data_IF_789164232532
#
_entry.id   IF_789164232532
#
_cell.length_a   1.000
_cell.length_b   1.000
_cell.length_c   1.000
_cell.angle_alpha   90.00
_cell.angle_beta   90.00
_cell.angle_gamma   90.00
#
_symmetry.space_group_name_H-M   'P 1'
#
loop_
_entity.id
_entity.type
_entity.pdbx_description
1 polymer ?
#
# COMPACT_ATOMS: atom_id res chain seq x y z
N UNK A 1 20.98 0.89 -31.14
CA UNK A 1 21.37 1.02 -29.18
C UNK A 1 19.61 1.42 -28.92
N UNK A 2 18.42 2.52 -29.58
CA UNK A 2 17.19 2.68 -29.68
C UNK A 2 16.63 1.61 -28.98
N UNK A 3 16.79 0.06 -29.62
CA UNK A 3 15.87 -0.92 -29.47
C UNK A 3 16.15 -1.54 -28.39
N UNK A 4 17.51 -1.71 -27.94
CA UNK A 4 18.10 -2.27 -26.36
C UNK A 4 16.87 -1.73 -25.48
N UNK A 5 17.72 -0.55 -25.55
CA UNK A 5 16.93 0.56 -24.44
C UNK A 5 15.42 0.16 -24.13
N UNK A 6 14.48 -0.11 -25.68
CA UNK A 6 13.19 0.15 -25.59
C UNK A 6 12.88 -1.45 -24.69
N UNK A 7 13.86 -2.74 -25.15
CA UNK A 7 13.64 -3.90 -24.75
C UNK A 7 13.84 -3.87 -23.19
N UNK A 8 15.07 -3.52 -23.08
CA UNK A 8 15.23 -3.05 -21.14
C UNK A 8 13.90 -2.87 -20.55
N UNK A 9 13.86 -1.70 -21.15
CA UNK A 9 12.92 -1.10 -20.49
C UNK A 9 11.62 -1.81 -20.48
N UNK A 10 11.12 -2.70 -21.52
CA UNK A 10 9.86 -3.74 -21.45
C UNK A 10 9.96 -4.75 -20.26
N UNK A 11 11.19 -5.26 -20.02
CA UNK A 11 11.64 -6.52 -19.30
C UNK A 11 11.21 -6.02 -17.74
N UNK A 12 11.40 -4.64 -17.18
CA UNK A 12 10.82 -4.21 -16.38
C UNK A 12 9.39 -4.93 -15.64
N UNK A 13 9.12 -5.49 -14.16
CA UNK A 13 8.07 -5.17 -13.97
C UNK A 13 7.15 -4.16 -13.67
N UNK A 14 7.48 -2.85 -12.91
CA UNK A 14 7.56 -1.71 -12.83
C UNK A 14 7.15 -1.10 -14.23
N UNK A 15 5.86 -0.28 -13.90
CA UNK A 15 5.73 0.61 -14.65
C UNK A 15 6.65 1.85 -15.34
N UNK A 16 6.69 1.66 -16.38
CA UNK A 16 7.66 2.91 -16.49
C UNK A 16 7.33 3.86 -18.08
N UNK A 17 7.19 5.19 -17.55
CA UNK A 17 6.75 5.74 -19.05
C UNK A 17 7.97 7.05 -18.83
N UNK A 18 8.54 7.79 -19.86
CA UNK A 18 9.34 8.86 -20.64
C UNK A 18 8.41 9.72 -21.02
N UNK A 19 8.61 10.94 -20.43
CA UNK A 19 8.25 12.05 -20.61
C UNK A 19 9.04 13.22 -21.35
N UNK A 20 8.91 13.97 -22.47
CA UNK A 20 9.21 15.32 -22.45
C UNK A 20 9.63 16.22 -21.59
N UNK A 21 10.02 17.45 -22.22
CA UNK A 21 9.84 19.11 -20.80
C UNK A 21 8.57 19.13 -20.77
N UNK A 22 7.73 19.11 -21.85
CA UNK A 22 6.00 19.27 -22.08
C UNK A 22 5.24 18.49 -21.22
N UNK A 23 5.94 17.49 -20.79
CA UNK A 23 4.72 16.19 -20.12
C UNK A 23 4.15 15.44 -21.16
N UNK A 24 4.47 15.07 -22.19
CA UNK A 24 4.26 14.52 -23.29
C UNK A 24 5.03 13.44 -23.20
N UNK A 25 3.94 12.19 -23.08
CA UNK A 25 4.83 10.79 -23.59
C UNK A 25 5.05 10.62 -24.54
N UNK A 26 6.70 10.04 -24.13
CA UNK A 26 7.73 9.99 -25.47
C UNK A 26 7.22 8.04 -25.80
N UNK A 27 7.78 7.19 -24.43
CA UNK A 27 7.37 6.09 -24.34
C UNK A 27 6.64 5.54 -23.13
N UNK A 28 5.82 4.50 -23.06
CA UNK A 28 5.63 3.35 -22.21
C UNK A 28 5.79 2.28 -22.58
N UNK A 29 6.35 1.13 -21.60
CA UNK A 29 6.83 0.32 -21.09
C UNK A 29 5.47 -0.94 -21.25
N UNK A 30 5.78 -2.10 -21.70
CA UNK A 30 4.75 -3.10 -21.30
C UNK A 30 4.05 -2.80 -20.46
N UNK A 31 4.62 -2.53 -18.88
CA UNK A 31 3.74 -2.96 -18.41
C UNK A 31 2.83 -2.10 -17.48
N UNK A 32 3.95 -0.20 -18.27
CA UNK A 32 2.35 0.84 -17.81
C UNK A 32 1.23 0.29 -18.86
N UNK A 33 0.87 -0.32 -19.84
CA UNK A 33 0.50 -0.59 -20.68
C UNK A 33 -0.95 -1.16 -20.34
N UNK A 34 -0.10 -2.05 -19.85
CA UNK A 34 -1.06 -3.16 -18.94
C UNK A 34 -1.85 -3.06 -18.01
N UNK A 35 -1.84 -1.41 -17.17
CA UNK A 35 -2.19 -0.70 -15.76
C UNK A 35 -2.91 0.05 -16.62
N UNK A 36 -2.42 0.76 -16.95
CA UNK A 36 -3.19 2.17 -17.93
C UNK A 36 -3.14 1.99 -19.23
N UNK A 37 -4.26 1.22 -20.13
CA UNK A 37 -4.47 0.77 -21.29
C UNK A 37 -4.70 2.62 -22.49
N UNK A 38 -5.06 3.33 -21.71
CA UNK A 38 -5.52 4.68 -21.99
C UNK A 38 -4.31 5.79 -22.68
N UNK A 39 -2.76 5.11 -21.45
CA UNK A 39 -1.74 6.00 -22.01
C UNK A 39 -1.62 5.81 -23.85
N UNK A 40 -1.51 6.76 -24.05
CA UNK A 40 -0.70 7.37 -25.72
C UNK A 40 0.52 7.93 -25.60
N UNK A 41 1.14 7.18 -26.80
CA UNK A 41 2.51 8.18 -27.29
C UNK A 41 2.08 9.32 -27.46
N UNK A 42 2.93 10.53 -27.67
CA UNK A 42 2.52 11.80 -28.14
C UNK A 42 1.37 12.35 -27.50
N UNK A 43 0.46 11.87 -26.25
CA UNK A 43 -0.81 12.43 -25.90
C UNK A 43 -0.12 12.83 -24.40
N UNK A 44 -0.57 14.11 -23.80
CA UNK A 44 -0.41 14.31 -22.29
C UNK A 44 -0.39 13.92 -21.29
N UNK A 45 1.11 13.26 -20.27
CA UNK A 45 0.42 12.71 -19.39
C UNK A 45 -0.99 12.89 -18.63
N UNK A 46 -1.40 13.78 -18.39
CA UNK A 46 -2.29 14.49 -17.32
C UNK A 46 -3.55 13.94 -18.56
N UNK A 47 -3.68 13.27 -19.46
CA UNK A 47 -4.99 13.01 -19.90
C UNK A 47 -5.46 11.40 -19.35
N UNK A 48 -4.30 11.00 -18.51
CA UNK A 48 -4.68 9.62 -18.15
C UNK A 48 -4.28 9.85 -16.88
N UNK A 49 -3.30 10.38 -16.17
CA UNK A 49 -2.60 10.22 -15.09
C UNK A 49 -3.17 11.70 -14.41
N UNK A 50 -4.04 12.07 -13.62
CA UNK A 50 -3.96 13.02 -12.81
C UNK A 50 -4.35 12.90 -11.60
N UNK A 51 -3.09 12.48 -11.01
CA UNK A 51 -2.85 12.76 -9.57
C UNK A 51 -1.96 14.04 -9.51
N UNK A 52 -2.51 15.38 -9.04
CA UNK A 52 -1.67 16.24 -7.88
C UNK A 52 -0.44 16.47 -7.78
N UNK A 53 -0.35 15.42 -6.81
CA UNK A 53 1.24 15.27 -6.17
C UNK A 53 1.47 14.49 -7.38
N UNK A 54 1.09 13.71 -8.16
CA UNK A 54 2.29 13.33 -9.40
C UNK A 54 2.53 14.81 -10.21
N UNK A 55 1.59 15.08 -10.61
CA UNK A 55 2.03 16.46 -11.69
C UNK A 55 3.16 17.66 -11.02
N UNK A 56 2.44 17.89 -9.64
CA UNK A 56 3.81 18.81 -9.07
C UNK A 56 4.85 18.51 -9.10
N UNK A 57 5.43 17.05 -8.68
CA UNK A 57 6.69 16.06 -8.81
C UNK A 57 6.84 16.45 -10.46
N UNK A 58 6.59 15.97 -11.31
CA UNK A 58 6.77 16.48 -12.55
C UNK A 58 6.96 18.20 -12.93
N UNK A 59 6.35 18.87 -12.06
CA UNK A 59 6.55 19.95 -12.35
C UNK A 59 8.18 20.28 -11.57
N UNK A 60 7.93 20.00 -10.71
CA UNK A 60 9.61 20.60 -10.03
C UNK A 60 10.98 19.48 -10.29
N UNK A 61 10.51 18.98 -11.03
CA UNK A 61 12.10 17.85 -11.25
C UNK A 61 12.08 18.29 -12.72
N UNK A 62 11.03 18.75 -13.37
CA UNK A 62 11.46 19.40 -15.21
C UNK A 62 11.59 21.33 -14.66
N UNK A 63 11.50 21.49 -13.67
CA UNK A 63 11.62 23.01 -13.57
C UNK A 63 13.78 22.91 -13.00
N UNK A 64 14.18 24.23 -12.89
CA UNK A 64 15.43 24.25 -12.61
C UNK A 64 16.26 23.36 -11.57
N UNK A 65 15.44 22.88 -10.32
CA UNK A 65 15.93 22.19 -9.10
C UNK A 65 15.78 21.16 -9.43
N UNK A 66 15.74 20.34 -11.11
CA UNK A 66 16.54 18.81 -11.59
C UNK A 66 16.30 17.42 -10.90
N UNK A 67 15.91 17.61 -9.43
CA UNK A 67 15.73 16.65 -8.48
C UNK A 67 15.04 15.47 -9.01
N UNK A 68 15.57 14.53 -8.42
CA UNK A 68 14.71 13.27 -7.84
C UNK A 68 13.25 13.38 -6.83
N UNK A 69 12.26 13.19 -7.37
CA UNK A 69 10.84 13.46 -6.74
C UNK A 69 10.23 12.11 -6.47
N UNK A 70 10.10 11.55 -5.73
CA UNK A 70 9.35 10.12 -4.86
C UNK A 70 8.13 10.29 -4.48
N UNK A 71 7.00 9.92 -4.77
CA UNK A 71 5.55 10.09 -3.76
C UNK A 71 4.65 9.19 -4.60
N UNK A 72 3.42 9.37 -3.50
CA UNK A 72 2.19 8.37 -3.97
C UNK A 72 0.98 8.89 -4.44
N UNK A 73 0.15 8.85 -4.98
CA UNK A 73 -1.32 8.47 -5.21
C UNK A 73 -2.00 7.69 -5.48
N UNK A 74 -3.35 7.51 -5.28
CA UNK A 74 -4.78 6.90 -5.47
C UNK A 74 -5.22 7.37 -6.13
N UNK A 75 -6.03 5.86 -7.08
CA UNK A 75 -6.63 5.76 -7.92
C UNK A 75 -8.05 5.26 -7.51
N UNK A 76 -9.38 5.86 -7.60
CA UNK A 76 -10.34 5.15 -6.99
C UNK A 76 -11.47 4.20 -7.89
N UNK A 77 -11.02 4.64 -9.55
CA UNK A 77 -11.92 4.01 -10.51
C UNK A 77 -11.03 3.09 -11.58
N UNK A 78 -11.70 2.16 -11.59
CA UNK A 78 -13.08 1.11 -11.86
C UNK A 78 -12.44 0.03 -10.24
N UNK A 79 -11.31 0.45 -9.62
CA UNK A 79 -10.67 -0.48 -8.62
C UNK A 79 -9.87 0.71 -7.64
N UNK A 80 -10.26 0.71 -6.25
CA UNK A 80 -8.84 1.06 -5.70
C UNK A 80 -7.97 0.66 -5.73
N UNK A 81 -6.84 1.55 -6.14
CA UNK A 81 -5.38 1.16 -6.24
C UNK A 81 -4.35 2.07 -5.33
N UNK A 82 -3.33 1.72 -5.17
CA UNK A 82 -2.39 2.57 -4.79
C UNK A 82 -1.22 2.66 -5.01
N UNK A 83 -0.42 3.76 -5.66
CA UNK A 83 1.02 3.84 -6.46
C UNK A 83 1.70 4.14 -5.64
N UNK A 84 2.96 3.71 -5.99
CA UNK A 84 4.16 5.20 -5.43
C UNK A 84 5.14 5.45 -6.83
N UNK A 85 5.33 6.48 -6.67
CA UNK A 85 5.89 6.85 -7.88
C UNK A 85 7.64 7.36 -7.80
N UNK A 86 7.94 7.18 -8.81
CA UNK A 86 10.07 8.24 -8.68
C UNK A 86 9.85 8.59 -9.83
N UNK A 87 10.13 10.06 -10.06
CA UNK A 87 10.34 11.07 -10.95
C UNK A 87 11.52 11.69 -10.79
N UNK A 88 12.37 11.23 -12.43
CA UNK A 88 13.99 11.99 -12.23
C UNK A 88 13.71 12.19 -13.46
N UNK A 89 14.50 13.24 -13.11
CA UNK A 89 15.17 14.41 -14.95
C UNK A 89 16.44 13.71 -15.25
N UNK A 90 16.23 13.49 -16.88
CA UNK A 90 17.60 13.24 -17.15
C UNK A 90 18.58 14.40 -17.49
N UNK A 91 19.84 14.54 -17.16
CA UNK A 91 20.48 15.65 -17.53
C UNK A 91 21.06 15.52 -18.88
N UNK A 92 20.44 16.44 -19.80
CA UNK A 92 20.84 16.07 -20.91
C UNK A 92 22.28 17.26 -20.99
N UNK A 93 23.33 16.78 -21.38
CA UNK A 93 23.82 18.30 -21.61
C UNK A 93 24.37 17.48 -23.15
N UNK A 94 24.34 18.67 -23.91
CA UNK A 94 23.69 20.15 -24.22
C UNK A 94 22.86 20.48 -24.56
N UNK A 95 22.19 21.80 -24.65
CA UNK A 95 20.88 22.07 -24.91
C UNK A 95 20.43 21.75 -26.61
N UNK A 96 20.95 21.20 -27.56
CA UNK A 96 20.90 20.95 -28.64
C UNK A 96 19.69 19.45 -28.84
N UNK A 97 19.08 18.85 -27.61
CA UNK A 97 17.68 17.73 -28.28
C UNK A 97 16.84 18.40 -29.03
N UNK A 98 16.08 17.70 -29.53
CA UNK A 98 14.78 18.12 -30.21
C UNK A 98 13.49 18.31 -29.11
N UNK A 99 12.84 18.92 -29.29
CA UNK A 99 11.65 19.23 -28.01
C UNK A 99 11.25 17.94 -27.92
N UNK A 100 11.05 16.73 -28.47
CA UNK A 100 10.48 15.82 -28.37
C UNK A 100 11.15 15.05 -27.94
N UNK A 101 12.34 14.99 -27.32
CA UNK A 101 13.52 14.25 -26.36
C UNK A 101 13.11 13.56 -25.17
N UNK A 102 13.52 12.64 -24.34
CA UNK A 102 13.40 12.27 -23.21
C UNK A 102 13.52 13.10 -22.44
N UNK A 103 12.96 13.86 -21.56
CA UNK A 103 13.41 14.90 -20.23
C UNK A 103 13.24 14.56 -18.74
N UNK A 104 12.61 13.46 -18.39
CA UNK A 104 12.13 12.44 -17.76
C UNK A 104 11.81 11.55 -17.68
N UNK A 105 11.99 10.73 -16.86
CA UNK A 105 11.79 8.76 -16.53
C UNK A 105 10.90 9.08 -15.22
N UNK A 106 9.72 8.57 -15.28
CA UNK A 106 8.50 8.62 -14.35
C UNK A 106 8.58 6.75 -14.07
N UNK A 107 8.90 6.35 -12.66
CA UNK A 107 8.31 4.97 -12.52
C UNK A 107 7.62 4.60 -11.44
N UNK A 108 6.49 3.98 -11.96
CA UNK A 108 5.57 3.60 -10.81
C UNK A 108 5.42 2.32 -10.44
N UNK A 109 4.61 2.24 -9.09
CA UNK A 109 4.72 0.72 -8.03
C UNK A 109 4.13 0.33 -7.42
N UNK A 110 2.81 -0.57 -8.16
CA UNK A 110 1.64 -0.63 -7.73
C UNK A 110 1.82 -1.42 -6.01
N UNK A 111 1.30 -0.83 -5.37
CA UNK A 111 1.34 -1.13 -3.71
C UNK A 111 0.03 -1.57 -3.11
N UNK A 112 -1.29 -1.95 -3.65
CA UNK A 112 -2.18 -2.13 -3.56
C UNK A 112 -2.44 -3.48 -2.93
N UNK A 113 -1.77 -4.32 -3.26
CA UNK A 113 -1.52 -5.91 -2.32
C UNK A 113 -0.93 -5.87 -1.30
N UNK A 114 -0.06 -4.90 -1.19
CA UNK A 114 1.10 -4.61 -0.12
C UNK A 114 0.24 -4.26 0.71
N UNK A 115 -0.55 -3.14 0.92
CA UNK A 115 -1.16 -2.03 1.85
C UNK A 115 -2.41 -3.02 1.99
N UNK A 116 -3.10 -3.92 1.38
CA UNK A 116 -3.89 -4.81 1.99
C UNK A 116 -4.14 -5.66 2.63
N UNK A 117 -2.70 -5.98 2.22
CA UNK A 117 -2.06 -7.67 3.27
C UNK A 117 -1.76 -6.73 4.56
N UNK A 118 -1.41 -5.62 4.86
CA UNK A 118 -0.53 -5.07 6.26
C UNK A 118 -2.26 -4.69 6.63
N UNK A 119 -3.07 -4.08 5.92
CA UNK A 119 -4.20 -3.69 6.74
C UNK A 119 -4.90 -5.07 7.14
N UNK A 120 -5.33 -6.24 6.80
CA UNK A 120 -5.60 -7.13 6.93
C UNK A 120 -4.62 -7.70 8.37
N UNK A 121 -3.59 -7.65 8.46
CA UNK A 121 -2.83 -7.99 9.35
C UNK A 121 -2.87 -7.37 10.63
N UNK A 122 -2.85 -6.00 10.09
CA UNK A 122 -3.62 -4.89 11.69
C UNK A 122 -5.13 -5.22 12.11
N UNK A 123 -6.14 -5.49 11.18
CA UNK A 123 -7.58 -5.89 11.87
C UNK A 123 -7.09 -6.93 12.23
N UNK A 124 -7.00 -8.46 11.64
CA UNK A 124 -6.63 -9.56 12.25
C UNK A 124 -5.71 -9.52 13.89
N UNK A 125 -5.05 -8.48 14.46
CA UNK A 125 -4.40 -8.13 15.75
C UNK A 125 -5.38 -7.74 16.26
N UNK A 126 -5.99 -6.98 16.16
CA UNK A 126 -7.26 -6.11 16.68
C UNK A 126 -8.07 -6.82 16.78
N UNK A 127 -8.91 -7.25 15.66
CA UNK A 127 -9.93 -8.33 16.02
C UNK A 127 -9.54 -9.41 17.25
N UNK A 128 -8.19 -10.07 17.03
CA UNK A 128 -7.82 -11.11 18.09
C UNK A 128 -7.45 -10.41 19.85
N UNK A 129 -7.23 -9.45 19.25
CA UNK A 129 -7.10 -8.72 20.80
C UNK A 129 -8.39 -8.14 21.53
N UNK A 130 -9.28 -7.84 20.83
CA UNK A 130 -10.74 -7.72 21.57
C UNK A 130 -11.41 -9.14 21.61
N UNK A 131 -11.67 -10.36 20.73
CA UNK A 131 -11.70 -11.07 21.30
C UNK A 131 -10.99 -11.88 22.41
N UNK A 132 -9.82 -11.63 22.61
CA UNK A 132 -9.63 -12.35 23.82
C UNK A 132 -9.92 -11.40 24.86
N UNK A 133 -10.18 -10.47 24.70
CA UNK A 133 -10.05 -9.17 25.89
C UNK A 133 -11.35 -9.28 26.79
N UNK A 134 -12.57 -10.21 26.39
CA UNK A 134 -13.35 -10.20 26.68
C UNK A 134 -13.91 -11.49 27.54
N UNK A 135 -12.99 -12.70 27.27
CA UNK A 135 -12.97 -13.66 28.23
C UNK A 135 -12.14 -13.44 29.56
N UNK A 136 -11.19 -12.76 29.03
CA UNK A 136 -10.02 -12.43 30.04
C UNK A 136 -10.76 -11.55 31.38
N UNK A 137 -11.33 -10.66 30.51
CA UNK A 137 -11.89 -9.50 31.67
C UNK A 137 -13.22 -10.61 32.42
N UNK A 138 -14.10 -11.54 31.75
CA UNK A 138 -14.89 -11.87 32.80
C UNK A 138 -14.42 -12.90 33.68
N UNK A 139 -12.76 -13.68 33.22
CA UNK A 139 -12.52 -14.42 34.09
C UNK A 139 -11.95 -13.56 35.58
N UNK A 140 -11.17 -12.55 35.21
CA UNK A 140 -10.78 -11.45 36.16
C UNK A 140 -12.39 -11.20 37.11
N UNK A 141 -13.35 -10.83 36.87
CA UNK A 141 -14.06 -10.75 37.43
C UNK A 141 -14.69 -11.89 38.60
N UNK A 142 -15.04 -13.09 37.81
CA UNK A 142 -15.07 -14.35 38.62
C UNK A 142 -13.92 -14.81 39.94
N UNK A 143 -12.82 -14.33 39.00
CA UNK A 143 -11.66 -14.37 40.45
C UNK A 143 -11.88 -13.43 41.45
N UNK A 144 -12.00 -12.31 41.44
CA UNK A 144 -12.61 -11.11 42.45
C UNK A 144 -13.52 -11.52 43.14
N UNK A 145 -14.88 -12.46 42.02
CA UNK A 145 -15.87 -12.80 43.15
C UNK A 145 -15.61 -14.31 44.19
N UNK A 146 -14.98 -14.75 43.60
CA UNK A 146 -14.22 -16.03 44.45
C UNK A 146 -13.00 -15.59 45.81
N UNK A 147 -12.76 -14.59 45.31
CA UNK A 147 -11.78 -13.96 46.39
C UNK A 147 -12.80 -12.82 47.53
N UNK A 148 -13.82 -12.83 47.40
CA UNK A 148 -14.72 -11.74 48.20
C UNK A 148 -16.40 -12.30 48.36
N UNK A 149 -17.27 -11.70 47.55
CA UNK A 149 -18.29 -12.35 47.88
C UNK A 149 -19.01 -13.78 47.68
N UNK A 150 -18.28 -14.48 47.27
CA UNK A 150 -18.36 -15.92 46.88
C UNK A 150 -17.67 -17.26 47.71
N UNK A 151 -16.72 -16.36 48.51
CA UNK A 151 -15.51 -16.85 49.43
C UNK A 151 -15.68 -18.25 49.98
N UNK A 152 -17.07 -17.63 50.85
CA UNK A 152 -17.37 -18.80 51.56
C UNK A 152 -18.55 -19.54 51.13
N UNK A 153 -18.94 -19.93 49.67
CA UNK A 153 -19.85 -20.13 49.27
C UNK A 153 -19.75 -21.51 48.56
N UNK A 154 -19.48 -22.67 48.55
CA UNK A 154 -18.74 -23.42 47.67
C UNK A 154 -19.50 -24.44 46.52
N UNK A 155 -21.45 -24.04 46.68
CA UNK A 155 -22.23 -24.11 45.17
C UNK A 155 -21.35 -22.69 44.32
N UNK A 156 -21.19 -21.74 44.55
CA UNK A 156 -21.14 -20.75 43.49
C UNK A 156 -19.45 -20.94 42.92
N UNK A 157 -18.42 -21.31 44.21
CA UNK A 157 -17.20 -21.47 43.59
C UNK A 157 -17.50 -22.93 42.47
N UNK A 158 -17.77 -24.03 42.67
CA UNK A 158 -17.71 -24.64 41.79
C UNK A 158 -18.60 -24.51 40.37
N UNK A 159 -19.56 -23.87 40.60
CA UNK A 159 -20.35 -22.74 39.32
C UNK A 159 -19.14 -21.82 38.28
N UNK A 160 -18.65 -21.02 39.11
CA UNK A 160 -17.60 -20.08 38.96
C UNK A 160 -16.34 -20.67 38.76
N UNK A 161 -15.31 -21.80 38.63
CA UNK A 161 -15.04 -22.34 38.52
C UNK A 161 -14.86 -23.28 36.94
N UNK A 162 -16.21 -23.85 36.72
CA UNK A 162 -16.50 -24.29 35.46
C UNK A 162 -16.61 -23.62 34.73
N UNK A 163 -17.08 -22.28 34.43
CA UNK A 163 -17.09 -21.35 34.00
C UNK A 163 -15.87 -20.59 33.18
N UNK A 164 -15.15 -20.25 33.91
CA UNK A 164 -13.36 -20.29 34.40
C UNK A 164 -12.67 -21.26 33.21
N UNK A 165 -13.11 -22.11 33.71
CA UNK A 165 -12.55 -23.43 32.42
C UNK A 165 -12.76 -23.00 31.38
N UNK A 166 -14.16 -23.42 31.22
CA UNK A 166 -14.64 -23.15 29.81
C UNK A 166 -14.30 -21.87 29.09
N UNK A 167 -14.31 -20.80 29.51
CA UNK A 167 -13.17 -18.97 28.85
C UNK A 167 -11.83 -19.54 28.58
N UNK A 168 -11.21 -20.26 29.70
CA UNK A 168 -9.79 -20.86 29.29
C UNK A 168 -9.54 -21.58 28.03
N UNK A 169 -10.54 -22.42 28.14
CA UNK A 169 -10.61 -23.30 26.59
C UNK A 169 -10.85 -22.46 25.71
N UNK A 170 -11.85 -21.74 25.79
CA UNK A 170 -12.12 -20.61 24.67
C UNK A 170 -10.92 -20.53 24.34
N UNK A 171 -10.65 -19.41 25.00
CA UNK A 171 -9.24 -18.45 24.58
C UNK A 171 -8.07 -19.45 24.11
N UNK A 172 -7.59 -20.66 24.60
CA UNK A 172 -6.34 -21.41 24.17
C UNK A 172 -6.75 -21.82 22.35
N UNK A 173 -8.00 -22.19 22.69
CA UNK A 173 -8.73 -22.49 21.37
C UNK A 173 -8.39 -21.11 20.01
N UNK A 174 -9.20 -19.61 20.40
CA UNK A 174 -8.56 -18.93 19.75
C UNK A 174 -7.01 -18.58 19.40
N UNK A 175 -6.33 -18.71 20.66
CA UNK A 175 -4.21 -18.60 20.35
C UNK A 175 -4.31 -19.60 19.17
N UNK A 176 -4.92 -21.28 19.27
CA UNK A 176 -4.17 -22.30 18.04
C UNK A 176 -4.97 -21.82 16.95
N UNK A 177 -6.13 -20.96 16.57
CA UNK A 177 -6.55 -20.69 15.25
C UNK A 177 -5.67 -19.19 14.80
N UNK A 178 -4.84 -18.51 15.86
CA UNK A 178 -4.10 -17.37 15.63
C UNK A 178 -2.70 -17.89 14.76
N UNK A 179 -2.07 -19.05 15.38
CA UNK A 179 -0.48 -19.25 15.39
C UNK A 179 -1.04 -20.31 14.15
#
# INVERSE_FOLDING_TARGET
SSSLLSEALNALPDPVILIDGRKVIVFINQAARLVWPALVVGAPLSFTLRAPDLIDALDAVLGDDGHEQDGAFSERLPVEREFSFRVRAFRSSPPATPRTAPAAILILRDLTEAHRLESMRVDFVANASHELRTPLASLIGFIETLQGPARDDPKAQARFLSIMREQGRRMARLIDCLL
#
